data_IF_453856166483
#
_entry.id   IF_453856166483
#
_cell.length_a   1.000
_cell.length_b   1.000
_cell.length_c   1.000
_cell.angle_alpha   90.00
_cell.angle_beta   90.00
_cell.angle_gamma   90.00
#
_symmetry.space_group_name_H-M   'P 1'
#
loop_
_entity.id
_entity.type
_entity.pdbx_description
1 polymer ?
#
# COMPACT_ATOMS: atom_id res chain seq x y z
N UNK A 1 21.52 3.62 17.17
CA UNK A 1 20.29 4.16 16.49
C UNK A 1 20.54 5.09 15.46
N UNK A 2 20.56 4.48 13.94
CA UNK A 2 20.42 5.37 12.98
C UNK A 2 19.19 5.91 12.70
N UNK A 3 19.56 7.54 12.21
CA UNK A 3 18.65 8.45 11.78
C UNK A 3 16.82 8.01 11.42
N UNK A 4 17.24 6.95 10.70
CA UNK A 4 16.09 6.77 9.51
C UNK A 4 15.48 5.69 10.36
N UNK A 5 15.97 5.06 11.60
CA UNK A 5 15.46 4.19 12.41
C UNK A 5 14.30 5.35 13.71
N UNK A 6 14.81 5.99 14.00
CA UNK A 6 14.43 7.26 15.34
C UNK A 6 13.00 7.90 14.38
N UNK A 7 13.04 7.96 12.80
CA UNK A 7 11.96 8.80 12.29
C UNK A 7 11.03 7.35 12.10
N UNK A 8 11.66 6.63 12.02
CA UNK A 8 10.50 5.21 11.47
C UNK A 8 9.71 4.80 12.71
N UNK A 9 10.26 4.25 14.15
CA UNK A 9 9.19 4.63 14.93
C UNK A 9 8.10 5.51 15.54
N UNK A 10 9.10 6.84 15.40
CA UNK A 10 7.51 8.00 15.34
C UNK A 10 6.97 7.86 14.74
N UNK A 11 6.77 6.96 13.11
CA UNK A 11 6.08 6.66 12.20
C UNK A 11 5.11 5.48 12.47
N UNK A 12 5.73 5.05 13.00
CA UNK A 12 5.13 3.45 12.73
C UNK A 12 4.13 3.77 14.52
N UNK A 13 4.28 4.19 15.88
CA UNK A 13 3.40 4.65 16.77
C UNK A 13 2.38 5.64 16.17
N UNK A 14 2.41 6.31 15.23
CA UNK A 14 1.52 7.60 14.80
C UNK A 14 0.85 6.38 13.76
N UNK A 15 1.29 5.74 12.65
CA UNK A 15 0.33 4.96 12.51
C UNK A 15 -0.56 3.91 12.96
N UNK A 16 -0.03 3.13 14.42
CA UNK A 16 -1.22 2.61 15.63
C UNK A 16 -1.84 3.71 15.79
N UNK A 17 -1.45 4.62 16.20
CA UNK A 17 -2.72 5.38 17.04
C UNK A 17 -3.93 6.43 15.96
N UNK A 18 -3.18 6.19 14.51
CA UNK A 18 -4.44 6.82 13.89
C UNK A 18 -5.50 6.21 13.25
N UNK A 19 -5.77 6.79 12.82
CA UNK A 19 -7.05 6.35 12.46
C UNK A 19 -7.32 5.68 10.99
N UNK A 20 -6.14 5.58 10.21
CA UNK A 20 -6.17 4.52 8.85
C UNK A 20 -6.05 3.15 9.85
N UNK A 21 -6.29 2.52 11.03
CA UNK A 21 -6.26 1.32 11.50
C UNK A 21 -7.62 0.52 10.55
N UNK A 22 -8.30 1.14 9.87
CA UNK A 22 -9.43 1.17 8.76
C UNK A 22 -9.09 0.05 7.54
N UNK A 23 -8.16 0.88 7.06
CA UNK A 23 -6.84 0.67 5.72
C UNK A 23 -6.44 -0.63 6.05
N UNK A 24 -5.30 -0.47 7.32
CA UNK A 24 -4.30 -1.38 7.21
C UNK A 24 -4.18 -1.79 8.90
N UNK A 25 -4.57 -3.12 8.66
CA UNK A 25 -4.69 -3.61 9.91
C UNK A 25 -2.80 -4.94 10.25
N UNK A 26 -2.60 -4.83 11.16
CA UNK A 26 -2.08 -5.80 12.05
C UNK A 26 -0.53 -5.42 11.02
N UNK A 27 -0.01 -4.46 11.29
CA UNK A 27 1.30 -4.31 10.93
C UNK A 27 2.35 -4.44 12.35
N UNK A 28 3.28 -5.39 11.16
CA UNK A 28 3.98 -5.80 12.34
C UNK A 28 5.46 -5.57 11.59
N UNK A 29 6.39 -5.67 12.14
CA UNK A 29 8.08 -6.08 11.80
C UNK A 29 9.00 -6.99 12.13
N UNK A 30 9.55 -6.84 11.22
CA UNK A 30 9.95 -8.12 11.50
C UNK A 30 12.05 -7.87 12.14
N UNK A 31 11.98 -8.36 13.38
CA UNK A 31 13.33 -8.29 14.44
C UNK A 31 14.75 -9.30 13.79
N UNK A 32 16.14 -8.59 12.71
CA UNK A 32 16.27 -7.40 14.25
C UNK A 32 15.85 -6.61 12.91
N UNK A 33 15.52 -6.22 11.80
CA UNK A 33 15.13 -5.46 11.06
C UNK A 33 14.24 -4.42 11.18
N UNK A 34 13.86 -3.41 11.77
CA UNK A 34 13.02 -2.46 11.55
C UNK A 34 12.72 -1.50 10.41
N UNK A 35 13.71 -1.86 9.69
CA UNK A 35 13.81 -1.50 7.99
C UNK A 35 12.50 -2.35 7.41
N UNK A 36 11.60 -2.99 7.95
CA UNK A 36 10.90 -4.19 6.69
C UNK A 36 9.66 -3.83 7.69
N UNK A 37 8.40 -3.85 7.24
CA UNK A 37 7.20 -3.78 7.56
C UNK A 37 6.13 -4.88 7.08
N UNK A 38 5.27 -5.57 7.62
CA UNK A 38 4.12 -6.39 7.38
C UNK A 38 3.22 -5.62 7.90
N UNK A 39 2.03 -5.68 6.72
CA UNK A 39 0.63 -5.30 7.10
C UNK A 39 -0.31 -5.89 6.29
N UNK A 40 -1.66 -6.07 6.87
CA UNK A 40 -2.94 -6.00 5.97
C UNK A 40 -3.45 -5.10 5.86
N UNK A 41 -3.90 -5.01 4.23
CA UNK A 41 -4.69 -3.59 3.34
C UNK A 41 -6.07 -4.47 3.45
N UNK A 42 -7.08 -3.79 4.31
CA UNK A 42 -8.57 -4.31 4.47
C UNK A 42 -8.88 -2.50 3.16
N UNK A 43 -10.16 -3.74 2.28
CA UNK A 43 -10.12 -2.36 1.22
C UNK A 43 -11.87 -2.60 1.96
N UNK A 44 -13.08 -1.60 1.82
CA UNK A 44 -14.22 -1.50 2.14
C UNK A 44 -15.31 -0.99 0.73
N UNK A 45 -13.87 -1.08 -0.75
CA UNK A 45 -15.01 -0.63 -1.64
C UNK A 45 -14.72 -1.84 -2.48
N UNK A 46 -15.75 -1.93 -3.27
CA UNK A 46 -16.18 -2.90 -4.59
C UNK A 46 -14.86 -2.32 -5.85
N UNK A 47 -14.28 -3.15 -6.32
CA UNK A 47 -14.42 -4.77 -6.33
C UNK A 47 -13.54 -5.29 -5.61
N UNK A 48 -12.83 -5.11 -4.34
CA UNK A 48 -11.90 -5.20 -3.94
C UNK A 48 -12.10 -5.75 -1.83
N UNK A 49 -13.34 -5.11 -2.08
CA UNK A 49 -14.28 -5.31 -0.91
C UNK A 49 -14.24 -6.51 0.09
N UNK A 50 -13.86 -7.27 -0.36
CA UNK A 50 -13.83 -8.77 -0.08
C UNK A 50 -12.45 -9.78 0.77
N UNK A 51 -11.90 -8.50 0.45
CA UNK A 51 -10.07 -9.48 0.85
C UNK A 51 -9.31 -8.32 1.68
N UNK A 52 -8.34 -9.26 2.06
CA UNK A 52 -7.26 -8.99 2.89
C UNK A 52 -6.12 -9.19 1.97
N UNK A 53 -5.24 -7.82 1.75
CA UNK A 53 -4.28 -7.96 0.81
C UNK A 53 -3.10 -8.04 1.60
N UNK A 54 -1.94 -8.95 1.67
CA UNK A 54 -0.98 -8.29 2.64
C UNK A 54 0.31 -7.49 2.09
N UNK A 55 1.02 -6.89 2.60
CA UNK A 55 1.81 -5.68 2.16
C UNK A 55 3.19 -6.30 2.60
N UNK A 56 4.18 -5.77 2.09
CA UNK A 56 5.57 -5.68 2.67
C UNK A 56 5.92 -4.14 2.17
N UNK A 57 6.47 -3.18 2.95
CA UNK A 57 7.45 -2.49 2.92
C UNK A 57 8.43 -2.12 3.48
N UNK A 58 9.31 -2.39 2.56
CA UNK A 58 10.92 -2.10 2.59
C UNK A 58 11.47 -1.00 2.91
N UNK A 59 11.98 -0.15 3.94
CA UNK A 59 12.50 0.98 3.62
C UNK A 59 14.10 0.76 3.55
N UNK A 60 14.87 1.65 2.54
CA UNK A 60 16.10 1.82 2.25
C UNK A 60 17.21 2.76 3.43
N UNK A 61 18.22 2.43 3.65
CA UNK A 61 18.77 2.70 5.30
C UNK A 61 19.16 4.27 5.02
N UNK A 62 19.19 4.39 3.70
CA UNK A 62 19.17 6.40 3.28
C UNK A 62 17.73 6.95 3.13
N UNK A 63 16.59 6.29 3.87
CA UNK A 63 15.08 7.05 4.39
C UNK A 63 15.60 7.91 5.43
N UNK A 64 14.89 9.43 4.91
CA UNK A 64 13.70 9.65 4.02
C UNK A 64 14.52 9.94 2.85
N UNK A 65 15.34 10.17 2.62
CA UNK A 65 15.96 10.67 1.35
C UNK A 65 15.76 10.15 0.11
N UNK A 66 15.75 8.40 0.05
CA UNK A 66 15.51 7.52 -0.86
C UNK A 66 13.85 7.22 -0.63
N UNK A 67 12.85 6.57 -1.32
CA UNK A 67 11.72 6.34 -0.90
C UNK A 67 11.31 4.90 -0.42
N UNK A 68 10.52 4.12 0.43
CA UNK A 68 10.65 2.82 0.48
C UNK A 68 9.76 2.18 -0.70
N UNK A 69 10.29 0.42 -0.48
CA UNK A 69 9.47 -0.19 -1.63
C UNK A 69 8.28 -0.80 -0.90
N UNK A 70 7.61 -1.09 -1.73
CA UNK A 70 5.88 -1.41 -1.26
C UNK A 70 5.81 -2.32 -2.45
N UNK A 71 5.53 -3.56 -1.40
CA UNK A 71 5.41 -4.70 -2.59
C UNK A 71 4.08 -5.03 -2.39
N UNK A 72 3.31 -6.36 -2.44
CA UNK A 72 2.34 -6.75 -2.45
C UNK A 72 2.16 -8.33 -2.50
N UNK A 73 2.33 -8.60 -1.14
CA UNK A 73 2.98 -10.58 -1.31
C UNK A 73 1.08 -11.27 -1.89
N UNK A 74 0.32 -10.62 -1.55
CA UNK A 74 -1.41 -11.14 -2.17
C UNK A 74 -1.52 -10.94 -3.32
N UNK A 75 -1.85 -12.04 -4.08
CA UNK A 75 -2.11 -11.48 -5.65
C UNK A 75 -3.18 -10.46 -5.77
N UNK A 76 -2.94 -9.42 -6.52
CA UNK A 76 -3.90 -8.26 -7.13
C UNK A 76 -3.77 -7.89 -8.14
N UNK A 77 -5.35 -7.87 -9.28
CA UNK A 77 -4.63 -7.91 -10.63
C UNK A 77 -5.68 -6.14 -10.25
N UNK A 78 -4.49 -4.91 -10.24
CA UNK A 78 -4.47 -3.52 -10.57
C UNK A 78 -3.88 -3.39 -11.35
N UNK A 79 -4.15 -1.87 -12.41
CA UNK A 79 -3.42 -1.36 -13.16
C UNK A 79 -1.79 -0.92 -12.62
N UNK A 80 -2.26 -0.83 -11.42
CA UNK A 80 -0.62 0.23 -10.68
C UNK A 80 -0.32 -1.01 -10.22
N UNK A 81 -0.04 -2.00 -10.15
CA UNK A 81 0.25 -3.35 -9.40
C UNK A 81 0.96 -3.94 -10.44
N UNK A 82 2.56 -4.48 -10.75
CA UNK A 82 3.03 -5.59 -11.38
C UNK A 82 2.65 -6.84 -10.94
N UNK A 83 2.96 -7.88 -11.67
CA UNK A 83 2.64 -9.49 -11.65
C UNK A 83 3.94 -9.52 -10.55
N UNK A 84 4.45 -9.32 -9.85
CA UNK A 84 5.16 -9.39 -8.89
C UNK A 84 5.03 -8.78 -7.83
N UNK A 85 3.87 -7.93 -7.70
CA UNK A 85 2.96 -6.92 -6.20
C UNK A 85 3.78 -5.56 -6.44
N UNK A 86 4.00 -5.43 -6.99
CA UNK A 86 4.95 -4.11 -7.14
C UNK A 86 4.28 -3.03 -7.37
N UNK A 87 3.88 -1.72 -6.41
CA UNK A 87 3.28 -0.88 -6.56
C UNK A 87 3.74 0.09 -7.58
N UNK A 88 3.80 0.63 -8.44
CA UNK A 88 3.74 2.06 -9.24
C UNK A 88 3.26 3.27 -9.05
N UNK A 89 3.54 3.81 -7.52
CA UNK A 89 2.86 5.10 -7.51
C UNK A 89 3.56 6.32 -8.18
N UNK A 90 3.42 7.56 -8.40
CA UNK A 90 4.39 8.54 -8.27
C UNK A 90 4.57 8.88 -7.60
N UNK A 91 4.24 8.63 -6.48
CA UNK A 91 5.05 9.83 -5.03
C UNK A 91 5.83 8.61 -4.75
N UNK A 92 6.28 7.93 -4.96
CA UNK A 92 7.32 6.70 -4.60
C UNK A 92 8.21 6.43 -5.36
N UNK A 93 8.09 7.09 -6.90
CA UNK A 93 9.47 7.59 -7.55
C UNK A 93 10.49 7.95 -7.10
N UNK A 94 11.60 7.75 -7.09
CA UNK A 94 12.41 9.08 -7.00
C UNK A 94 12.64 9.97 -7.22
N UNK A 95 11.94 10.55 -7.92
CA UNK A 95 12.28 11.89 -8.64
C UNK A 95 10.91 12.63 -8.22
N UNK A 96 10.25 12.24 -8.14
CA UNK A 96 8.93 13.08 -7.33
C UNK A 96 8.70 12.38 -5.59
N UNK A 97 9.60 11.89 -5.17
CA UNK A 97 9.78 11.93 -3.50
C UNK A 97 10.58 12.76 -2.70
N UNK A 98 9.28 12.99 -1.79
CA UNK A 98 10.58 14.27 -0.75
C UNK A 98 10.52 13.85 0.59
N UNK A 99 11.62 14.30 0.96
CA UNK A 99 12.10 13.81 2.24
C UNK A 99 10.68 13.85 3.66
N UNK A 100 10.01 15.03 3.09
CA UNK A 100 8.97 15.66 3.78
C UNK A 100 7.33 14.91 3.91
N UNK A 101 7.05 13.71 2.80
CA UNK A 101 6.45 12.50 2.56
C UNK A 101 6.24 11.51 3.98
N UNK A 102 5.29 11.19 4.63
CA UNK A 102 5.01 10.31 5.19
C UNK A 102 4.24 9.08 4.63
N UNK A 103 4.77 8.01 4.97
CA UNK A 103 3.97 6.54 4.52
C UNK A 103 2.82 6.40 4.86
N UNK A 104 2.36 6.75 6.25
CA UNK A 104 0.70 6.47 6.57
C UNK A 104 -0.06 7.56 5.60
N UNK A 105 0.67 9.11 5.68
CA UNK A 105 -0.85 9.74 5.22
C UNK A 105 -0.71 9.64 3.71
N UNK A 106 0.28 9.91 2.80
CA UNK A 106 0.49 10.00 1.56
C UNK A 106 0.89 8.75 0.74
N UNK A 107 1.31 7.69 0.86
CA UNK A 107 1.31 6.67 0.43
C UNK A 107 -0.27 5.59 0.96
N UNK A 108 -0.50 5.25 1.80
CA UNK A 108 -1.36 4.22 2.14
C UNK A 108 -2.61 5.12 2.03
N UNK A 109 -3.39 6.13 2.56
CA UNK A 109 -4.13 6.74 2.93
C UNK A 109 -4.81 8.06 2.23
N UNK A 110 -4.14 9.00 1.27
CA UNK A 110 -4.47 9.53 0.11
C UNK A 110 -4.58 9.30 -0.97
N UNK A 111 -3.46 8.07 -1.40
CA UNK A 111 -3.45 7.61 -2.81
C UNK A 111 -4.02 6.25 -3.12
N UNK A 112 -3.81 5.43 -2.33
CA UNK A 112 -4.90 4.13 -2.63
C UNK A 112 -6.08 4.32 -2.47
N UNK A 113 -6.42 4.81 -1.73
CA UNK A 113 -7.79 5.09 -1.72
C UNK A 113 -8.94 6.05 -2.66
N UNK A 114 -8.15 6.98 -3.47
CA UNK A 114 -8.17 7.64 -4.76
C UNK A 114 -7.56 6.64 -5.79
N UNK A 115 -7.02 5.66 -6.01
CA UNK A 115 -7.27 4.64 -6.75
C UNK A 115 -8.25 3.91 -7.01
N UNK A 116 -9.10 3.25 -5.74
CA UNK A 116 -10.24 2.60 -5.85
C UNK A 116 -11.31 3.18 -6.54
N UNK A 117 -11.27 4.61 -6.22
CA UNK A 117 -12.54 5.40 -7.18
C UNK A 117 -12.07 6.03 -8.27
N UNK A 118 -10.96 5.53 -9.09
CA UNK A 118 -10.69 5.79 -10.16
C UNK A 118 -10.95 4.51 -10.95
N UNK A 119 -10.40 3.31 -10.53
CA UNK A 119 -11.02 1.63 -10.52
C UNK A 119 -12.64 1.38 -10.69
N UNK A 120 -13.53 2.21 -9.97
CA UNK A 120 -14.84 2.43 -9.86
C UNK A 120 -15.51 3.14 -11.37
N UNK A 121 -14.81 3.67 -11.58
CA UNK A 121 -15.28 4.50 -12.88
C UNK A 121 -14.36 3.97 -14.14
N UNK A 122 -13.78 3.64 -13.68
CA UNK A 122 -13.08 2.23 -15.69
C UNK A 122 -13.65 0.85 -15.69
N UNK A 123 -13.89 0.31 -14.42
CA UNK A 123 -14.96 -0.58 -14.24
C UNK A 123 -15.78 -0.66 -15.08
N UNK A 124 -16.88 0.48 -15.22
CA UNK A 124 -17.38 1.04 -15.95
C UNK A 124 -17.61 0.81 -17.16
N UNK A 125 -16.57 0.68 -17.47
CA UNK A 125 -16.19 1.17 -19.17
C UNK A 125 -15.71 -0.05 -19.63
N UNK A 126 -15.16 -1.21 -18.74
CA UNK A 126 -14.47 -2.53 -19.64
C UNK A 126 -15.71 -3.69 -19.32
N UNK A 127 -17.05 -3.39 -18.60
CA UNK A 127 -17.87 -4.32 -18.09
C UNK A 127 -19.06 -4.22 -19.65
N UNK A 128 -18.36 -3.48 -20.75
CA UNK A 128 -19.62 -3.78 -22.00
C UNK A 128 -18.70 -4.60 -23.12
N UNK A 129 -17.19 -5.12 -22.53
CA UNK A 129 -16.58 -5.84 -23.54
C UNK A 129 -16.31 -7.18 -23.45
N UNK A 130 -16.64 -7.87 -21.76
CA UNK A 130 -16.28 -9.27 -21.62
C UNK A 130 -17.14 -9.89 -20.76
N UNK A 131 -18.12 -10.53 -21.25
CA UNK A 131 -18.47 -11.38 -20.91
C UNK A 131 -17.43 -12.81 -20.51
N UNK A 132 -17.83 -13.28 -19.39
CA UNK A 132 -16.80 -14.41 -18.90
C UNK A 132 -16.01 -14.15 -17.96
N UNK A 133 -16.39 -13.76 -16.47
CA UNK A 133 -15.38 -14.11 -15.13
C UNK A 133 -16.89 -14.15 -14.12
N UNK A 134 -17.46 -15.64 -14.45
CA UNK A 134 -18.55 -16.50 -13.16
C UNK A 134 -16.90 -16.60 -12.22
N UNK A 135 -17.02 -16.05 -11.31
CA UNK A 135 -16.38 -16.31 -9.66
C UNK A 135 -17.30 -17.26 -8.92
N UNK A 136 -17.16 -18.24 -9.13
CA UNK A 136 -17.69 -19.24 -8.45
C UNK A 136 -17.27 -19.10 -7.10
N UNK A 137 -17.82 -18.63 -5.84
CA UNK A 137 -17.67 -18.70 -4.20
C UNK A 137 -17.83 -20.25 -4.02
N UNK A 138 -17.58 -21.25 -3.39
CA UNK A 138 -17.81 -22.19 -3.30
C UNK A 138 -18.49 -21.40 -1.43
#
# INVERSE_FOLDING_TARGET
>A
MSAAVRRLKKEYETLINSSIKNVIRNVTYDEPNFLTWTGFIVLDEPPYNKGAFKIEITFPVEYPFKPPKVIFKTRIYHPNIDEKGQICLPIINPENWKPATKVEHDVLNRRLKNYQTICSGMFRYSLLKSSFIHIQII
#
